data_IF_778681749330
#
_entry.id   IF_778681749330
#
_cell.length_a   1.000
_cell.length_b   1.000
_cell.length_c   1.000
_cell.angle_alpha   90.00
_cell.angle_beta   90.00
_cell.angle_gamma   90.00
#
_symmetry.space_group_name_H-M   'P 1'
#
loop_
_entity.id
_entity.type
_entity.pdbx_description
1 polymer ?
#
# COMPACT_ATOMS: atom_id res chain seq x y z
N UNK A 1 -39.11 38.64 9.02
CA UNK A 1 -39.08 37.18 9.77
C UNK A 1 -38.07 36.28 9.00
N UNK A 2 -37.42 36.40 9.03
CA UNK A 2 -36.20 35.75 8.06
C UNK A 2 -34.70 35.21 8.95
N UNK A 3 -34.91 34.97 9.94
CA UNK A 3 -34.35 34.31 10.90
C UNK A 3 -34.86 32.75 11.25
N UNK A 4 -36.10 32.32 11.36
CA UNK A 4 -36.24 30.61 11.48
C UNK A 4 -36.04 29.37 9.99
N UNK A 5 -35.39 30.20 9.04
CA UNK A 5 -34.95 29.49 8.19
C UNK A 5 -33.84 29.19 7.95
N UNK A 6 -32.74 30.02 8.27
CA UNK A 6 -31.70 30.08 8.52
C UNK A 6 -30.84 29.39 9.69
N UNK A 7 -31.61 29.20 11.19
CA UNK A 7 -31.30 28.59 11.66
C UNK A 7 -31.75 26.61 11.81
N UNK A 8 -32.89 26.52 10.86
CA UNK A 8 -33.21 24.79 10.34
C UNK A 8 -32.12 24.68 9.09
N UNK A 9 -31.46 25.68 8.62
CA UNK A 9 -30.55 25.30 8.17
C UNK A 9 -28.66 24.50 8.71
N UNK A 10 -28.97 25.45 9.62
CA UNK A 10 -27.66 24.90 10.58
C UNK A 10 -27.67 23.45 11.42
N UNK A 11 -28.96 23.50 11.75
CA UNK A 11 -29.40 22.50 12.33
C UNK A 11 -28.69 20.99 11.47
N UNK A 12 -29.32 20.99 10.45
CA UNK A 12 -29.07 20.05 9.04
C UNK A 12 -27.84 19.80 9.08
N UNK A 13 -26.42 21.01 9.08
CA UNK A 13 -25.36 20.86 8.95
C UNK A 13 -24.54 19.84 9.38
N UNK A 14 -24.73 19.47 11.00
CA UNK A 14 -23.78 17.95 11.85
C UNK A 14 -24.93 16.59 10.89
N UNK A 15 -25.44 16.81 10.34
CA UNK A 15 -26.11 15.42 9.48
C UNK A 15 -25.41 14.98 8.40
N UNK A 16 -25.46 16.59 7.79
CA UNK A 16 -23.93 16.33 6.37
C UNK A 16 -22.85 15.66 6.81
N UNK A 17 -22.46 16.31 7.56
CA UNK A 17 -20.95 16.11 8.04
C UNK A 17 -20.87 14.76 8.70
N UNK A 18 -21.54 14.06 9.09
CA UNK A 18 -21.79 12.92 9.79
C UNK A 18 -22.04 11.73 8.64
N UNK A 19 -22.81 12.17 7.68
CA UNK A 19 -22.60 11.00 6.54
C UNK A 19 -21.15 11.27 5.85
N UNK A 20 -21.11 11.76 5.76
CA UNK A 20 -19.42 12.32 4.79
C UNK A 20 -18.17 11.91 5.56
N UNK A 21 -18.23 11.79 7.25
CA UNK A 21 -17.18 11.33 7.52
C UNK A 21 -16.73 9.99 8.10
N UNK A 22 -18.29 8.70 8.28
CA UNK A 22 -18.30 7.48 8.36
C UNK A 22 -17.93 6.55 7.18
N UNK A 23 -18.18 7.43 5.57
CA UNK A 23 -17.45 6.42 4.35
C UNK A 23 -15.81 6.31 4.69
N UNK A 24 -15.51 7.72 4.93
CA UNK A 24 -14.03 7.90 4.85
C UNK A 24 -13.05 7.02 6.50
N UNK A 25 -13.59 7.05 7.28
CA UNK A 25 -13.64 6.34 7.95
C UNK A 25 -13.37 4.63 8.19
N UNK A 26 -14.51 3.74 7.17
CA UNK A 26 -14.53 2.90 6.88
C UNK A 26 -13.34 2.42 5.71
N UNK A 27 -13.10 3.24 4.77
CA UNK A 27 -12.36 2.79 4.00
C UNK A 27 -10.89 3.15 4.28
N UNK A 28 -10.29 4.13 5.30
CA UNK A 28 -9.26 3.62 5.91
C UNK A 28 -8.98 2.07 6.90
N UNK A 29 -9.69 2.37 7.72
CA UNK A 29 -10.06 0.86 8.37
C UNK A 29 -9.81 -0.60 7.22
N UNK A 30 -10.63 -1.03 6.68
CA UNK A 30 -10.35 -1.37 5.18
C UNK A 30 -9.12 -1.39 5.06
N UNK A 31 -8.74 -0.17 4.67
CA UNK A 31 -7.31 -0.22 4.12
C UNK A 31 -6.07 -0.78 5.38
N UNK A 32 -6.55 -0.52 6.49
CA UNK A 32 -5.66 -1.18 7.47
C UNK A 32 -6.23 -2.88 7.76
N UNK A 33 -6.83 -3.40 7.09
CA UNK A 33 -7.52 -4.41 7.43
C UNK A 33 -6.36 -5.22 6.31
N UNK A 34 -6.58 -5.12 5.13
CA UNK A 34 -6.02 -5.18 4.15
C UNK A 34 -4.54 -5.54 4.33
N UNK A 35 -3.97 -4.13 4.52
CA UNK A 35 -2.34 -4.53 4.81
C UNK A 35 -2.11 -5.14 5.81
N UNK A 36 -2.64 -5.45 7.15
CA UNK A 36 -2.76 -6.18 7.82
C UNK A 36 -2.41 -8.10 7.75
N UNK A 37 -3.78 -8.52 6.75
CA UNK A 37 -3.95 -9.49 6.15
C UNK A 37 -2.72 -9.82 5.27
N UNK A 38 -1.81 -8.82 4.54
CA UNK A 38 -1.06 -9.05 3.53
C UNK A 38 0.51 -9.42 4.53
N UNK A 39 0.64 -8.60 5.57
CA UNK A 39 1.42 -8.64 6.29
C UNK A 39 1.75 -10.03 6.88
N UNK A 40 0.55 -10.37 7.67
CA UNK A 40 0.36 -11.93 8.10
C UNK A 40 0.52 -12.95 6.68
N UNK A 41 0.52 -13.10 5.67
CA UNK A 41 0.26 -13.54 4.36
C UNK A 41 2.36 -13.92 4.83
N UNK A 42 2.47 -12.55 4.20
CA UNK A 42 4.01 -12.34 4.30
C UNK A 42 4.90 -13.51 5.08
N UNK A 43 4.62 -13.23 6.39
CA UNK A 43 4.90 -13.85 7.88
C UNK A 43 4.73 -15.32 7.51
N UNK A 44 3.17 -16.01 6.99
CA UNK A 44 3.27 -17.06 7.07
C UNK A 44 4.18 -17.78 5.89
N UNK A 45 4.84 -17.22 4.69
CA UNK A 45 5.46 -17.64 3.62
C UNK A 45 6.92 -17.94 4.50
N UNK A 46 7.49 -16.57 5.18
CA UNK A 46 8.83 -16.58 5.47
C UNK A 46 9.06 -17.48 6.80
N UNK A 47 8.22 -17.96 7.48
CA UNK A 47 7.74 -19.27 8.71
C UNK A 47 7.93 -20.51 7.92
N UNK A 48 7.67 -20.81 6.92
CA UNK A 48 8.20 -22.01 5.47
C UNK A 48 9.10 -21.64 5.24
N UNK A 49 10.04 -21.16 4.76
CA UNK A 49 11.37 -20.31 4.15
C UNK A 49 12.05 -20.04 4.91
N UNK A 50 12.79 -20.67 6.35
CA UNK A 50 13.59 -20.78 7.15
C UNK A 50 14.50 -19.72 6.20
N UNK A 51 14.81 -17.86 6.66
CA UNK A 51 15.82 -17.36 5.99
C UNK A 51 16.02 -16.21 7.22
N UNK A 52 17.48 -16.41 7.46
CA UNK A 52 18.02 -15.41 8.31
C UNK A 52 17.92 -14.05 7.87
N UNK A 53 16.69 -12.98 8.44
CA UNK A 53 16.59 -11.57 8.55
C UNK A 53 17.99 -10.36 8.19
N UNK A 54 18.99 -10.64 9.04
CA UNK A 54 20.38 -10.13 9.24
C UNK A 54 21.27 -9.49 7.98
N UNK A 55 21.33 -9.99 7.15
CA UNK A 55 22.34 -10.09 5.85
C UNK A 55 22.24 -8.49 5.01
N UNK A 56 23.42 -7.89 4.78
CA UNK A 56 23.33 -7.33 3.78
C UNK A 56 23.67 -7.58 2.05
N UNK A 57 22.61 -7.44 1.16
CA UNK A 57 22.24 -8.21 -0.02
C UNK A 57 22.65 -6.66 -1.15
N UNK A 58 24.12 -7.20 -1.60
CA UNK A 58 24.40 -6.30 -2.61
C UNK A 58 23.65 -6.65 -3.78
N UNK A 59 23.23 -5.79 -4.54
CA UNK A 59 22.37 -5.86 -5.95
C UNK A 59 21.30 -5.76 -6.13
N UNK A 60 20.52 -5.80 -4.79
CA UNK A 60 19.04 -5.91 -5.04
C UNK A 60 18.86 -4.18 -4.81
N UNK A 61 19.44 -3.16 -5.41
CA UNK A 61 19.00 -1.55 -5.48
C UNK A 61 17.62 -1.06 -6.42
N UNK A 62 17.32 -2.36 -6.96
CA UNK A 62 16.03 -1.92 -7.53
C UNK A 62 14.53 -1.96 -6.46
N UNK A 63 15.06 -2.77 -5.15
CA UNK A 63 13.78 -3.40 -5.10
C UNK A 63 13.77 -1.49 -3.99
N UNK A 64 12.18 -0.94 -3.67
CA UNK A 64 12.10 -0.12 -3.10
C UNK A 64 12.73 0.30 -1.78
N UNK A 65 12.99 1.04 -1.29
CA UNK A 65 13.48 0.85 0.22
C UNK A 65 12.36 1.75 1.11
N UNK A 66 12.67 1.47 2.42
CA UNK A 66 11.58 2.22 3.30
C UNK A 66 11.82 3.68 3.60
N UNK A 67 10.63 4.66 3.33
CA UNK A 67 10.40 5.86 2.98
C UNK A 67 9.72 6.47 4.50
N UNK A 68 10.56 7.84 4.78
CA UNK A 68 10.01 8.17 5.94
C UNK A 68 8.80 9.36 5.93
N UNK A 69 8.71 9.60 4.83
CA UNK A 69 7.47 10.62 4.43
C UNK A 69 6.70 10.18 3.09
N UNK A 70 5.70 9.18 3.48
CA UNK A 70 4.95 8.58 2.44
C UNK A 70 3.42 9.72 2.47
N UNK A 71 3.38 10.18 1.19
CA UNK A 71 2.01 10.31 0.90
C UNK A 71 1.07 8.90 0.04
N UNK A 72 0.10 9.77 -0.42
CA UNK A 72 -0.89 8.44 -0.56
C UNK A 72 -0.20 8.10 -2.55
N UNK A 73 0.03 9.21 -2.83
CA UNK A 73 0.32 9.06 -4.10
C UNK A 73 1.92 7.93 -4.44
N UNK A 74 3.01 8.18 -3.73
CA UNK A 74 3.99 7.93 -3.35
C UNK A 74 3.86 6.18 -2.40
N UNK A 75 2.90 5.85 -2.10
CA UNK A 75 2.17 4.27 -1.68
C UNK A 75 1.64 4.00 -2.32
N UNK A 76 0.37 4.49 -3.53
CA UNK A 76 0.50 3.77 -4.98
C UNK A 76 1.84 3.38 -5.85
N UNK A 77 2.38 4.57 -6.32
CA UNK A 77 4.25 4.25 -6.97
C UNK A 77 4.65 3.23 -6.27
N UNK A 78 4.68 2.78 -4.90
CA UNK A 78 5.93 1.66 -4.10
C UNK A 78 5.07 0.50 -4.71
N UNK A 79 3.54 0.46 -4.46
CA UNK A 79 2.63 -0.93 -4.21
C UNK A 79 2.98 -1.01 -5.75
N UNK A 80 2.82 -0.26 -6.82
CA UNK A 80 2.65 -0.70 -8.57
C UNK A 80 3.98 -1.47 -8.75
N UNK A 81 5.08 -1.22 -8.01
CA UNK A 81 6.78 -1.21 -8.12
C UNK A 81 6.62 -3.04 -7.79
N UNK A 82 6.10 -2.96 -6.26
CA UNK A 82 5.96 -4.46 -5.96
C UNK A 82 5.38 -5.58 -6.69
N UNK A 83 4.01 -5.01 -7.09
CA UNK A 83 3.38 -5.76 -8.13
C UNK A 83 4.42 -6.13 -9.37
N UNK A 84 5.02 -5.49 -9.60
CA UNK A 84 5.69 -5.88 -10.73
C UNK A 84 6.47 -6.50 -10.42
N UNK A 85 7.47 -6.84 -9.61
CA UNK A 85 8.27 -7.25 -8.93
C UNK A 85 7.39 -8.63 -8.54
N UNK A 86 6.60 -8.87 -8.24
CA UNK A 86 6.12 -10.23 -7.60
C UNK A 86 5.65 -10.80 -9.01
N UNK A 87 4.78 -10.29 -9.54
CA UNK A 87 4.63 -10.58 -11.33
C UNK A 87 5.77 -11.83 -11.98
N UNK A 88 6.80 -11.03 -11.30
CA UNK A 88 7.74 -11.27 -12.14
C UNK A 88 8.63 -12.55 -11.52
N UNK A 89 8.12 -13.12 -10.50
CA UNK A 89 8.74 -14.31 -9.80
C UNK A 89 7.44 -15.17 -9.39
N UNK A 90 6.30 -15.51 -9.78
CA UNK A 90 5.78 -16.44 -10.02
C UNK A 90 5.74 -17.95 -9.26
N UNK A 91 5.69 -17.39 -8.02
CA UNK A 91 5.24 -18.48 -6.95
C UNK A 91 4.31 -18.17 -6.56
N UNK A 92 3.25 -19.37 -6.36
CA UNK A 92 1.98 -19.38 -6.10
C UNK A 92 1.28 -18.82 -4.59
N UNK A 93 2.10 -18.76 -4.02
CA UNK A 93 2.00 -17.30 -2.86
C UNK A 93 2.14 -16.53 -3.21
N UNK A 94 2.75 -16.05 -4.09
CA UNK A 94 3.06 -14.46 -4.44
C UNK A 94 2.19 -13.79 -5.73
N UNK A 95 1.63 -14.66 -6.44
CA UNK A 95 0.54 -14.36 -6.87
C UNK A 95 -0.23 -13.49 -6.01
N UNK A 96 -1.01 -14.26 -4.98
CA UNK A 96 -2.05 -13.73 -4.03
C UNK A 96 -1.76 -13.03 -3.55
N UNK A 97 -0.58 -12.26 -2.86
CA UNK A 97 -0.26 -11.41 -2.98
C UNK A 97 -0.03 -9.97 -3.35
N UNK A 98 0.70 -10.56 -4.78
CA UNK A 98 0.07 -9.47 -5.62
C UNK A 98 -1.35 -9.07 -6.31
N UNK A 99 -2.25 -9.66 -6.15
CA UNK A 99 -4.00 -9.47 -6.21
C UNK A 99 -4.18 -8.84 -4.99
N UNK A 100 -3.82 -8.89 -3.77
CA UNK A 100 -3.93 -8.45 -2.81
C UNK A 100 -3.52 -6.64 -2.42
N UNK A 101 -2.22 -6.67 -3.07
CA UNK A 101 -1.59 -5.74 -3.06
C UNK A 101 -2.82 -4.63 -4.44
N UNK A 102 -3.25 -5.12 -5.37
CA UNK A 102 -4.07 -4.05 -6.43
C UNK A 102 -5.23 -4.19 -5.68
N UNK A 103 -5.89 -4.74 -5.01
CA UNK A 103 -7.05 -4.40 -3.89
C UNK A 103 -6.69 -2.84 -2.74
N UNK A 104 -5.53 -3.20 -2.38
CA UNK A 104 -5.16 -2.01 -1.73
C UNK A 104 -4.66 -0.61 -2.30
N UNK A 105 -3.83 -0.54 -3.26
CA UNK A 105 -4.01 0.61 -4.52
C UNK A 105 -5.52 0.82 -4.70
N UNK A 106 -6.25 0.21 -4.99
CA UNK A 106 -7.93 0.60 -5.32
C UNK A 106 -8.36 1.15 -3.51
N UNK A 107 -8.10 0.73 -2.94
CA UNK A 107 -8.51 1.48 -1.65
C UNK A 107 -7.73 2.89 -1.42
N UNK A 108 -6.50 2.67 -1.69
CA UNK A 108 -5.66 3.94 -1.60
C UNK A 108 -6.46 4.83 -2.33
N UNK A 109 -6.68 4.78 -3.59
CA UNK A 109 -7.62 5.72 -4.78
C UNK A 109 -8.62 6.10 -4.12
N UNK A 110 -9.86 4.93 -3.41
CA UNK A 110 -11.05 5.54 -2.83
C UNK A 110 -10.50 5.99 -1.67
N UNK A 111 -9.77 5.92 -1.06
CA UNK A 111 -9.65 6.90 -0.07
C UNK A 111 -9.07 8.52 -0.13
N UNK A 112 -7.76 8.59 -1.08
CA UNK A 112 -7.54 10.09 -1.98
C UNK A 112 -9.35 10.60 -2.43
N UNK A 113 -9.65 9.96 -3.20
CA UNK A 113 -11.08 10.19 -3.63
C UNK A 113 -12.24 10.96 -2.69
N UNK A 114 -12.70 10.36 -1.04
CA UNK A 114 -12.90 10.93 -0.19
C UNK A 114 -12.17 12.23 0.44
N UNK A 115 -10.55 12.15 0.07
CA UNK A 115 -9.85 12.84 0.43
C UNK A 115 -9.95 14.57 -0.20
N UNK A 116 -10.43 14.55 -1.66
CA UNK A 116 -10.63 15.69 -2.68
C UNK A 116 -9.66 15.51 -3.07
N UNK A 117 -8.48 14.41 -3.13
CA UNK A 117 -7.23 14.89 -4.05
C UNK A 117 -6.61 13.43 -4.29
N UNK A 118 -7.14 12.99 -5.67
CA UNK A 118 -6.85 12.45 -6.88
C UNK A 118 -5.66 12.45 -7.27
N UNK A 119 -4.66 11.34 -7.09
CA UNK A 119 -3.64 11.17 -8.19
C UNK A 119 -3.48 10.40 -9.16
N UNK A 120 -2.99 10.54 -9.82
CA UNK A 120 -2.79 9.67 -11.51
C UNK A 120 -2.81 7.72 -10.85
N UNK A 121 -3.16 7.34 -11.36
CA UNK A 121 -2.89 5.95 -11.17
C UNK A 121 -1.60 5.51 -11.38
N UNK A 122 -0.85 5.24 -10.83
CA UNK A 122 0.57 4.98 -10.98
C UNK A 122 0.77 3.90 -12.56
N UNK A 123 1.07 4.14 -13.73
CA UNK A 123 1.86 2.72 -14.18
C UNK A 123 2.56 2.08 -13.99
N UNK A 124 2.72 0.78 -14.01
CA UNK A 124 4.31 0.19 -13.51
C UNK A 124 4.79 0.96 -14.36
N UNK A 125 6.44 0.98 -13.35
CA UNK A 125 7.14 1.55 -13.82
C UNK A 125 8.05 0.57 -15.55
N UNK A 126 8.35 1.44 -16.75
CA UNK A 126 8.15 1.11 -17.90
C UNK A 126 9.53 0.65 -17.84
N UNK A 127 10.74 0.36 -17.16
CA UNK A 127 11.80 -0.53 -16.60
C UNK A 127 12.04 -1.38 -15.79
N UNK A 128 11.48 -2.19 -15.55
CA UNK A 128 12.02 -3.35 -14.67
C UNK A 128 12.92 -4.36 -15.62
N UNK A 129 13.69 -3.61 -17.23
CA UNK A 129 14.85 -4.21 -17.52
C UNK A 129 16.06 -4.65 -17.28
N UNK A 130 16.02 -6.04 -17.18
CA UNK A 130 17.28 -6.84 -15.75
C UNK A 130 16.78 -7.49 -14.78
N UNK A 131 15.64 -7.58 -14.47
CA UNK A 131 14.98 -7.63 -13.53
C UNK A 131 15.29 -9.40 -13.67
N UNK A 132 15.12 -10.17 -14.82
CA UNK A 132 15.13 -11.22 -14.84
C UNK A 132 16.82 -12.13 -15.40
N UNK A 133 17.64 -11.05 -15.52
CA UNK A 133 19.35 -11.30 -15.41
C UNK A 133 19.86 -11.19 -14.25
N UNK A 134 19.12 -10.21 -13.13
CA UNK A 134 19.67 -10.33 -11.48
C UNK A 134 18.94 -11.30 -10.76
N UNK A 135 17.54 -12.22 -10.96
CA UNK A 135 16.88 -13.10 -10.61
C UNK A 135 17.61 -14.09 -10.58
N UNK A 136 18.32 -14.37 -11.70
CA UNK A 136 19.49 -15.90 -11.86
C UNK A 136 20.42 -15.96 -10.96
N UNK A 137 21.23 -14.50 -10.43
CA UNK A 137 22.40 -14.17 -10.27
C UNK A 137 22.81 -14.19 -8.63
N UNK A 138 21.37 -13.81 -7.59
CA UNK A 138 21.87 -14.16 -6.14
C UNK A 138 21.52 -15.20 -5.56
N UNK A 139 22.72 -15.13 -4.70
CA UNK A 139 22.53 -16.51 -3.65
C UNK A 139 21.24 -16.72 -2.19
N UNK A 140 20.60 -15.33 -2.49
CA UNK A 140 19.50 -15.19 -1.50
C UNK A 140 18.23 -15.47 -3.06
N UNK A 141 16.85 -16.18 -2.03
CA UNK A 141 16.03 -15.86 -3.47
C UNK A 141 15.47 -14.77 -3.36
N UNK A 142 15.36 -13.76 -4.64
CA UNK A 142 14.88 -12.09 -4.61
C UNK A 142 13.19 -11.89 -4.04
N UNK A 143 12.51 -12.51 -3.77
CA UNK A 143 11.42 -13.76 -3.28
C UNK A 143 11.47 -12.64 -2.06
N UNK A 144 12.47 -13.88 -1.39
CA UNK A 144 12.55 -13.36 0.55
C UNK A 144 12.70 -12.16 0.65
N UNK A 145 13.69 -11.33 -0.17
CA UNK A 145 14.13 -9.80 -0.47
C UNK A 145 12.98 -8.93 -0.28
N UNK A 146 12.39 -9.45 -1.25
CA UNK A 146 10.74 -8.25 -1.70
C UNK A 146 10.17 -8.48 -1.34
N UNK A 147 10.10 -9.84 -0.06
CA UNK A 147 8.52 -10.02 0.46
C UNK A 147 9.12 -9.44 1.94
N UNK A 148 10.19 -9.15 2.13
CA UNK A 148 10.86 -8.71 3.21
C UNK A 148 10.93 -7.18 3.73
N UNK A 149 11.11 -6.80 2.31
CA UNK A 149 11.26 -5.23 2.07
C UNK A 149 9.88 -4.91 1.77
N UNK A 150 8.38 -5.35 1.13
CA UNK A 150 7.27 -5.32 1.07
C UNK A 150 6.55 -5.17 2.36
N UNK A 151 7.21 -6.51 3.19
CA UNK A 151 6.65 -6.19 4.92
C UNK A 151 6.70 -4.80 5.59
N UNK A 152 8.13 -4.36 5.67
CA UNK A 152 8.38 -3.61 6.34
C UNK A 152 8.12 -2.05 5.78
N UNK A 153 7.43 -2.17 4.16
CA UNK A 153 6.82 -0.98 3.93
C UNK A 153 5.49 -0.60 4.14
N UNK A 154 4.78 -1.55 4.32
CA UNK A 154 3.38 -2.10 4.43
C UNK A 154 3.01 -1.61 6.02
N UNK A 155 4.26 -2.08 6.79
CA UNK A 155 4.10 -1.58 8.15
C UNK A 155 4.56 -0.14 8.24
N UNK A 156 5.42 0.49 7.27
CA UNK A 156 4.96 2.21 7.27
C UNK A 156 4.03 3.00 7.23
N UNK A 157 3.53 2.02 6.20
CA UNK A 157 2.20 2.51 5.64
C UNK A 157 1.40 2.88 6.55
N UNK A 158 1.27 1.57 7.14
CA UNK A 158 -0.20 1.51 8.33
C UNK A 158 0.12 2.53 9.47
N UNK A 159 1.31 2.88 9.66
CA UNK A 159 1.68 3.87 11.08
C UNK A 159 1.29 5.38 10.13
N UNK A 160 1.56 5.59 8.86
CA UNK A 160 1.60 6.76 8.11
C UNK A 160 0.08 7.26 7.93
N UNK A 161 -1.09 5.70 7.69
CA UNK A 161 -2.15 5.98 7.34
C UNK A 161 -3.16 6.44 9.28
N UNK A 162 -2.57 6.25 9.93
CA UNK A 162 -2.75 6.80 11.42
C UNK A 162 -2.61 8.63 11.60
N UNK A 163 -1.69 8.92 10.90
CA UNK A 163 -1.15 10.42 10.87
C UNK A 163 -2.00 10.85 9.73
N UNK A 164 -3.04 10.52 9.15
CA UNK A 164 -3.61 11.04 8.00
C UNK A 164 -2.86 11.37 6.68
N UNK A 165 -2.29 10.73 6.15
CA UNK A 165 -0.81 11.26 5.03
C UNK A 165 -1.58 12.28 4.16
N UNK A 166 -0.75 13.34 3.63
CA UNK A 166 -0.87 13.95 2.52
C UNK A 166 -1.32 13.04 0.98
N UNK A 167 -1.73 13.31 0.30
CA UNK A 167 -1.51 13.21 -1.73
C UNK A 167 -0.48 13.83 -2.16
#
# INVERSE_FOLDING_TARGET
MHCGLLCRFLWLWPFLFYIEAMPIRKVQDDTKILIKTIVTRINDISHTQSVSSKQKVTGLDFIPRLHTALTLSKMDQTLAIYQQILTTLSSGNVIQISNDLENLRDLLHLLASFRSCPFPRASSPKTLKGLGDVLETSFYSTEVVALSRLQGFLQDMLQQLDFSPGC
#
